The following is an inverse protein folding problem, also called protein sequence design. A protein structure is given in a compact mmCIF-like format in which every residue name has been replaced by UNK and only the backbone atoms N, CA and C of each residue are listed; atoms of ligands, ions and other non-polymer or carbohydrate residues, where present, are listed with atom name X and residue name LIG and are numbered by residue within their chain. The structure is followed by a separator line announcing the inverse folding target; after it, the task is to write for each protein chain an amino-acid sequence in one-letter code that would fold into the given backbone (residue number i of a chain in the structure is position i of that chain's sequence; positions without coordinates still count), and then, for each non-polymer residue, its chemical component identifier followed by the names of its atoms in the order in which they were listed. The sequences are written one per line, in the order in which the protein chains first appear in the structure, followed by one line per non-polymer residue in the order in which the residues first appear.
data_IF_707408349426
#
_entry.id   IF_707408349426
#
_cell.length_a   1.000
_cell.length_b   1.000
_cell.length_c   1.000
_cell.angle_alpha   90.00
_cell.angle_beta   90.00
_cell.angle_gamma   90.00
#
_symmetry.space_group_name_H-M   'P 1'
#
loop_
_entity.id
_entity.type
_entity.pdbx_description
1 polymer ?
#
# COMPACT_ATOMS: atom_id res chain seq x y z
N UNK A 1 24.84 11.30 0.38
CA UNK A 1 24.04 12.28 -0.01
C UNK A 1 22.44 11.21 -0.61
N UNK A 2 22.83 10.28 -1.28
CA UNK A 2 21.66 9.10 -1.70
C UNK A 2 21.62 7.81 -0.61
N UNK A 3 22.04 7.53 0.09
CA UNK A 3 21.98 6.55 0.94
C UNK A 3 21.23 7.23 2.33
N UNK A 4 21.17 7.96 2.72
CA UNK A 4 19.95 8.39 4.17
C UNK A 4 18.74 8.28 3.19
N UNK A 5 18.49 8.58 2.18
CA UNK A 5 16.68 8.58 1.55
C UNK A 5 16.34 7.07 1.36
N UNK A 6 17.54 6.06 1.09
CA UNK A 6 17.02 4.61 0.93
C UNK A 6 16.32 4.06 2.12
N UNK A 7 18.03 4.20 3.11
CA UNK A 7 18.15 3.71 4.81
C UNK A 7 16.47 4.07 5.16
N UNK A 8 16.53 5.21 4.96
CA UNK A 8 14.70 6.23 5.57
C UNK A 8 13.89 5.23 4.74
N UNK A 9 13.58 4.58 3.90
CA UNK A 9 12.87 4.20 3.06
C UNK A 9 12.63 2.38 3.13
N UNK A 10 13.35 2.16 3.67
CA UNK A 10 13.82 0.46 4.13
C UNK A 10 13.36 0.58 5.85
N UNK A 11 13.57 1.39 6.35
CA UNK A 11 13.53 1.54 7.81
C UNK A 11 11.74 2.11 8.02
N UNK A 12 11.24 2.38 7.02
CA UNK A 12 9.86 2.58 7.25
C UNK A 12 9.18 1.67 6.55
N UNK A 13 9.28 0.30 5.57
CA UNK A 13 9.18 -0.45 5.87
C UNK A 13 9.06 -1.71 6.93
N UNK A 14 10.43 -1.55 7.65
CA UNK A 14 10.48 -2.46 8.49
C UNK A 14 9.97 -1.92 9.89
N UNK A 15 9.37 -1.08 9.99
CA UNK A 15 8.05 -0.44 11.19
C UNK A 15 7.01 -1.44 10.85
N UNK A 16 6.42 -1.06 9.59
CA UNK A 16 5.62 -1.60 9.11
C UNK A 16 4.90 -3.23 8.93
N UNK A 17 6.20 -3.50 8.79
CA UNK A 17 6.08 -5.55 8.86
C UNK A 17 4.87 -6.16 9.57
N UNK A 18 4.52 -5.22 11.12
CA UNK A 18 3.54 -6.11 11.84
C UNK A 18 2.08 -5.16 11.95
N UNK A 19 2.07 -3.96 10.77
CA UNK A 19 0.41 -2.90 10.46
C UNK A 19 -0.70 -3.81 9.97
N UNK A 20 -1.53 -3.91 10.17
CA UNK A 20 -2.43 -4.67 9.88
C UNK A 20 -3.27 -3.08 9.41
N UNK A 21 -4.34 -3.24 8.50
CA UNK A 21 -5.22 -2.11 8.14
C UNK A 21 -6.17 -2.97 8.22
N UNK A 22 -8.09 -2.22 8.83
CA UNK A 22 -9.21 -2.96 8.43
C UNK A 22 -9.51 -1.90 7.42
N UNK A 23 -10.31 -2.59 6.12
CA UNK A 23 -11.20 -1.79 5.03
C UNK A 23 -12.08 -1.86 5.40
N UNK A 24 -13.03 -1.19 5.17
CA UNK A 24 -14.33 -0.99 5.36
C UNK A 24 -14.89 -0.65 4.07
N UNK A 25 -15.56 -1.74 3.27
CA UNK A 25 -16.24 -1.60 1.86
C UNK A 25 -17.56 -1.21 2.16
N UNK A 26 -18.03 -0.54 1.47
CA UNK A 26 -19.85 -0.28 1.24
C UNK A 26 -20.22 -1.19 0.21
N UNK A 27 -20.70 -2.53 0.67
CA UNK A 27 -21.33 -4.07 0.26
C UNK A 27 -22.56 -4.22 0.34
N UNK A 28 -23.41 -3.11 -0.66
CA UNK A 28 -25.17 -3.66 -0.05
C UNK A 28 -25.81 -4.62 0.24
N UNK A 29 -24.81 -6.29 -0.07
CA UNK A 29 -25.46 -7.12 0.29
C UNK A 29 -25.41 -7.44 1.44
N UNK A 30 -23.92 -6.90 2.15
CA UNK A 30 -23.60 -7.47 3.40
C UNK A 30 -24.93 -7.10 4.67
N UNK A 31 -24.89 -8.16 5.26
CA UNK A 31 -25.62 -7.70 6.79
C UNK A 31 -25.00 -6.44 7.13
N UNK A 32 -25.61 -4.76 7.59
CA UNK A 32 -25.20 -3.79 7.92
C UNK A 32 -24.73 -2.95 6.78
N UNK A 33 -24.73 -3.39 5.00
CA UNK A 33 -23.99 -2.92 4.52
C UNK A 33 -22.73 -2.49 4.20
N UNK A 34 -21.79 -2.75 5.27
CA UNK A 34 -20.43 -2.72 5.11
C UNK A 34 -19.81 -4.43 5.42
N UNK A 35 -18.39 -4.39 4.76
CA UNK A 35 -17.58 -5.51 4.93
C UNK A 35 -16.45 -4.96 5.31
N UNK A 36 -15.87 -5.66 6.60
CA UNK A 36 -14.36 -5.24 7.27
C UNK A 36 -13.34 -6.12 6.49
N UNK A 37 -12.45 -6.18 5.78
CA UNK A 37 -11.35 -6.59 5.28
C UNK A 37 -10.17 -6.39 6.12
N UNK A 38 -9.10 -7.16 6.89
CA UNK A 38 -8.71 -6.82 7.60
C UNK A 38 -7.34 -7.45 6.47
N UNK A 39 -6.34 -6.40 6.17
CA UNK A 39 -5.26 -6.43 5.18
C UNK A 39 -4.04 -6.64 5.50
N UNK A 40 -2.85 -7.05 5.52
CA UNK A 40 -1.66 -6.51 5.96
C UNK A 40 -0.64 -5.17 5.02
N UNK A 41 0.09 -4.19 5.25
CA UNK A 41 0.78 -3.70 4.45
C UNK A 41 1.97 -4.71 3.86
N UNK A 42 1.61 -4.36 2.36
CA UNK A 42 3.07 -5.25 2.06
C UNK A 42 4.03 -3.76 1.93
N UNK A 43 3.91 -2.33 1.47
CA UNK A 43 4.57 -1.55 1.47
C UNK A 43 3.70 -0.11 0.90
N UNK A 44 4.20 1.10 1.27
CA UNK A 44 4.41 2.11 0.79
C UNK A 44 4.82 3.24 0.43
N UNK A 45 4.49 3.54 -0.58
CA UNK A 45 6.03 3.95 -1.99
C UNK A 45 5.63 5.60 -2.39
N UNK A 46 5.64 6.21 -2.74
CA UNK A 46 5.66 7.78 -3.66
C UNK A 46 6.22 7.43 -4.64
N UNK A 47 4.91 7.95 -6.04
CA UNK A 47 5.44 8.23 -7.74
C UNK A 47 4.68 9.23 -8.00
N UNK A 48 5.33 9.59 -8.87
CA UNK A 48 4.98 10.81 -9.90
C UNK A 48 3.93 10.57 -10.75
N UNK A 49 2.22 10.52 -10.90
CA UNK A 49 1.58 10.40 -11.67
C UNK A 49 0.76 11.42 -12.18
N UNK A 50 0.86 11.81 -14.26
CA UNK A 50 0.09 12.96 -14.36
C UNK A 50 0.64 14.10 -13.42
N UNK A 51 2.13 14.14 -13.40
CA UNK A 51 2.77 15.24 -13.08
C UNK A 51 2.69 15.73 -11.76
N UNK A 52 1.66 14.86 -10.87
CA UNK A 52 1.43 15.55 -9.15
C UNK A 52 2.26 13.79 -8.08
N UNK A 53 3.01 14.26 -7.32
CA UNK A 53 3.49 13.08 -6.63
C UNK A 53 2.12 12.55 -5.82
N UNK A 54 1.97 11.29 -5.78
CA UNK A 54 0.76 10.41 -5.32
C UNK A 54 1.90 9.12 -4.17
N UNK A 55 1.42 9.49 -2.92
CA UNK A 55 1.58 8.01 -2.42
C UNK A 55 0.41 7.12 -2.69
N UNK A 56 0.96 6.06 -2.55
CA UNK A 56 0.33 4.38 -2.98
C UNK A 56 0.84 3.55 -1.63
N UNK A 57 -0.09 2.80 -1.35
CA UNK A 57 -0.24 1.90 -0.20
C UNK A 57 -0.61 0.12 -1.08
N UNK A 58 0.24 -0.70 -1.34
CA UNK A 58 0.12 -2.04 -1.35
C UNK A 58 -0.71 -2.70 -0.20
N UNK A 59 -1.34 -3.26 -0.39
CA UNK A 59 -1.85 -4.20 0.87
C UNK A 59 -2.85 -5.56 0.14
N UNK A 60 -2.33 -7.05 0.76
CA UNK A 60 -3.15 -8.02 0.80
C UNK A 60 -3.74 -8.78 2.12
N UNK A 61 -4.62 -8.98 1.39
CA UNK A 61 -5.79 -9.50 2.62
C UNK A 61 -5.52 -10.90 3.36
N UNK A 62 -5.62 -10.78 4.54
CA UNK A 62 -4.42 -11.98 5.62
C UNK A 62 -5.26 -13.29 5.10
N UNK A 63 -6.85 -13.42 4.86
CA UNK A 63 -7.05 -14.21 4.10
C UNK A 63 -6.27 -15.04 2.75
N UNK A 64 -5.49 -14.18 2.42
CA UNK A 64 -4.42 -14.81 1.11
C UNK A 64 -3.38 -15.13 1.62
N UNK A 65 -2.64 -14.98 2.98
CA UNK A 65 -1.51 -15.70 3.32
C UNK A 65 -1.67 -17.09 3.34
N UNK A 66 -2.99 -17.87 3.25
CA UNK A 66 -2.59 -19.32 2.94
C UNK A 66 -2.92 -19.65 1.80
N UNK A 67 -2.81 -18.92 0.55
CA UNK A 67 -2.90 -19.20 -0.46
C UNK A 67 -2.12 -18.81 -1.22
N UNK A 68 -2.16 -20.13 -2.55
CA UNK A 68 -0.38 -19.91 -3.30
C UNK A 68 -0.21 -18.97 -4.56
N UNK A 69 -1.49 -17.78 -4.36
CA UNK A 69 -1.35 -17.00 -5.02
C UNK A 69 -1.66 -15.66 -3.97
N UNK A 70 -0.95 -14.98 -3.99
CA UNK A 70 -0.91 -13.91 -3.14
C UNK A 70 -1.75 -12.96 -4.05
N UNK A 71 -2.97 -12.17 -3.87
CA UNK A 71 -3.96 -10.97 -4.26
C UNK A 71 -3.07 -9.72 -3.27
N UNK A 72 -2.49 -8.78 -4.60
CA UNK A 72 -2.25 -7.52 -3.69
C UNK A 72 -3.08 -6.41 -4.21
N UNK A 73 -3.45 -5.91 -3.44
CA UNK A 73 -4.11 -4.32 -3.64
C UNK A 73 -3.99 -3.52 -3.39
N UNK A 74 -3.99 -2.57 -4.43
CA UNK A 74 -3.51 -1.31 -4.56
C UNK A 74 -4.08 0.38 -4.61
N UNK A 75 -3.69 0.89 -3.43
CA UNK A 75 -4.45 1.97 -3.35
C UNK A 75 -3.83 3.41 -3.24
N UNK A 76 -4.55 4.44 -3.51
CA UNK A 76 -3.69 5.51 -2.51
C UNK A 76 -3.58 5.71 -1.09
N UNK A 77 -2.46 6.57 -0.62
CA UNK A 77 -2.75 6.76 0.69
C UNK A 77 -1.99 8.50 0.70
N UNK A 78 -2.95 9.08 1.49
CA UNK A 78 -2.96 9.90 2.35
C UNK A 78 -2.36 10.24 3.50
N UNK A 79 -1.77 10.82 4.69
CA UNK A 79 -1.51 10.85 5.64
C UNK A 79 -2.15 12.16 6.21
N UNK A 80 -2.89 11.98 7.14
CA UNK A 80 -3.79 12.86 7.82
C UNK A 80 -3.26 13.36 9.02
N UNK A 81 -2.34 14.15 9.19
CA UNK A 81 -2.17 13.94 10.60
C UNK A 81 -2.64 15.07 11.56
N UNK A 82 -4.20 15.46 11.11
CA UNK A 82 -4.94 16.34 11.55
C UNK A 82 -6.17 15.47 12.59
N UNK A 83 -6.37 14.12 12.18
CA UNK A 83 -7.21 13.55 12.77
C UNK A 83 -6.20 12.51 13.55
N UNK A 84 -6.62 12.24 15.16
CA UNK A 84 -5.92 11.50 15.77
C UNK A 84 -6.11 9.95 16.19
N UNK A 85 -7.66 10.01 15.85
CA UNK A 85 -8.19 8.80 15.52
C UNK A 85 -7.48 7.78 14.38
N UNK A 86 -8.12 8.30 12.98
CA UNK A 86 -7.44 7.76 11.64
C UNK A 86 -6.23 8.91 10.84
N UNK A 87 -5.53 9.06 11.65
CA UNK A 87 -4.24 9.78 10.65
C UNK A 87 -3.69 9.37 9.35
N UNK A 88 -4.28 8.44 8.70
CA UNK A 88 -4.29 7.73 7.65
C UNK A 88 -5.46 7.82 6.73
N UNK A 89 -5.62 8.39 5.71
CA UNK A 89 -6.82 7.59 4.30
C UNK A 89 -6.31 7.34 3.40
N UNK A 90 -7.33 6.33 3.00
CA UNK A 90 -7.24 5.20 1.88
C UNK A 90 -7.92 5.58 0.82
N UNK A 91 -7.40 6.13 -0.73
CA UNK A 91 -8.03 6.54 -1.56
C UNK A 91 -8.46 5.98 -2.71
N UNK A 92 -9.93 5.28 -3.67
CA UNK A 92 -9.60 4.31 -4.72
C UNK A 92 -9.02 4.72 -5.60
N UNK A 93 -8.33 4.27 -6.41
CA UNK A 93 -7.57 4.31 -7.83
C UNK A 93 -8.65 4.45 -8.31
N UNK A 94 -8.38 6.48 -9.33
CA UNK A 94 -9.26 6.73 -10.15
C UNK A 94 -9.71 6.00 -11.69
N UNK A 95 -9.22 5.48 -12.11
CA UNK A 95 -8.58 5.14 -13.47
C UNK A 95 -7.89 3.65 -13.39
N UNK A 96 -7.89 2.49 -14.07
CA UNK A 96 -7.47 1.36 -14.30
C UNK A 96 -5.51 1.92 -14.76
N UNK A 97 -5.66 2.42 -16.09
CA UNK A 97 -4.22 3.20 -16.04
C UNK A 97 -2.85 3.61 -15.00
N UNK A 98 -4.20 4.31 -13.73
CA UNK A 98 -3.23 4.78 -12.37
C UNK A 98 -2.87 3.57 -11.80
N UNK A 99 -3.87 2.68 -11.71
CA UNK A 99 -3.57 1.06 -11.47
C UNK A 99 -2.09 0.38 -12.09
N UNK A 100 -2.63 0.29 -13.05
CA UNK A 100 -1.41 -0.17 -14.02
C UNK A 100 0.08 0.54 -13.74
N UNK A 101 0.18 1.68 -13.54
CA UNK A 101 0.81 2.10 -13.57
C UNK A 101 1.58 2.02 -11.80
N UNK A 102 0.87 2.26 -10.90
CA UNK A 102 1.05 1.93 -9.19
C UNK A 102 1.72 0.39 -9.59
N UNK A 103 1.18 -0.56 -9.75
CA UNK A 103 1.29 -2.13 -10.13
C UNK A 103 3.16 -2.06 -10.26
N UNK A 104 3.33 -1.22 -11.80
CA UNK A 104 4.60 -1.07 -12.49
C UNK A 104 6.02 -0.84 -11.44
N UNK A 105 5.18 0.57 -10.90
CA UNK A 105 6.17 1.13 -9.62
C UNK A 105 6.79 0.26 -8.61
N UNK A 106 5.51 -0.48 -8.03
CA UNK A 106 5.53 -1.20 -7.45
C UNK A 106 6.72 -2.32 -7.49
N UNK A 107 6.45 -3.26 -8.26
CA UNK A 107 7.21 -4.38 -8.87
C UNK A 107 8.70 -3.93 -9.09
N UNK A 108 8.70 -2.64 -9.64
CA UNK A 108 10.50 -1.99 -9.85
C UNK A 108 11.04 -2.18 -8.56
N UNK A 109 10.05 -1.05 -7.41
CA UNK A 109 10.71 -1.06 -6.50
C UNK A 109 11.03 -2.14 -5.43
N UNK A 110 10.41 -3.35 -5.72
CA UNK A 110 10.71 -4.64 -5.07
C UNK A 110 11.64 -5.34 -5.65
N UNK A 111 11.61 -4.96 -7.09
CA UNK A 111 12.95 -6.08 -7.68
C UNK A 111 14.16 -4.84 -7.13
N UNK A 112 13.90 -3.94 -7.20
CA UNK A 112 15.24 -2.99 -6.58
C UNK A 112 15.75 -3.83 -5.27
N UNK A 113 14.84 -3.40 -4.57
CA UNK A 113 15.16 -4.11 -3.35
C UNK A 113 15.75 -5.32 -2.82
N UNK A 114 15.41 -6.14 -3.65
CA UNK A 114 15.67 -7.77 -3.66
C UNK A 114 16.79 -7.59 -4.43
N UNK A 115 17.62 -6.81 -5.57
CA UNK A 115 18.94 -6.58 -5.90
C UNK A 115 20.09 -5.81 -4.92
N UNK A 116 19.34 -5.02 -4.06
CA UNK A 116 20.07 -4.62 -3.09
C UNK A 116 20.61 -5.71 -1.87
N UNK A 117 19.71 -6.56 -1.72
CA UNK A 117 19.71 -7.59 -0.50
C UNK A 117 21.02 -8.71 -0.62
N UNK A 118 21.02 -9.17 -2.08
CA UNK A 118 22.16 -9.67 -2.34
C UNK A 118 23.73 -9.08 -2.75
N UNK A 119 23.86 -7.85 -1.93
CA UNK A 119 25.75 -7.28 -2.34
C UNK A 119 26.25 -7.52 -0.84
#
# INVERSE_FOLDING_TARGET
MAKDSLENAMEYMEEHEEDTIVLEFDDPESEGGVVEVECDIIGVFDAEYNGATKEYIALSPVENREKEEYDVWLFGYVENSDDAEYPYDIIDIADDAELEFAIKEFDSLMDELEKEHKH
#
